data_IF_779029250004
#
_entry.id   IF_779029250004
#
_cell.length_a   1.000
_cell.length_b   1.000
_cell.length_c   1.000
_cell.angle_alpha   90.00
_cell.angle_beta   90.00
_cell.angle_gamma   90.00
#
_symmetry.space_group_name_H-M   'P 1'
#
loop_
_entity.id
_entity.type
_entity.pdbx_description
1 polymer ?
#
# COMPACT_ATOMS: atom_id res chain seq x y z
N UNK A 1 14.72 8.54 -9.71
CA UNK A 1 13.61 9.28 -9.87
C UNK A 1 12.18 8.64 -9.94
N UNK A 2 11.69 7.39 -10.62
CA UNK A 2 10.85 6.49 -10.61
C UNK A 2 10.13 5.79 -9.50
N UNK A 3 11.11 5.37 -8.63
CA UNK A 3 10.57 4.98 -7.40
C UNK A 3 9.78 5.75 -6.15
N UNK A 4 10.68 7.50 -6.20
CA UNK A 4 10.52 8.07 -5.09
C UNK A 4 9.04 8.50 -5.65
N UNK A 5 8.85 8.50 -7.06
CA UNK A 5 7.36 9.44 -7.56
C UNK A 5 6.46 8.13 -7.22
N UNK A 6 6.81 6.83 -7.16
CA UNK A 6 5.70 6.14 -7.01
C UNK A 6 5.66 6.02 -5.31
N UNK A 7 6.33 5.96 -4.56
CA UNK A 7 6.27 6.09 -3.19
C UNK A 7 5.25 7.18 -2.50
N UNK A 8 5.77 8.77 -3.18
CA UNK A 8 4.71 9.34 -2.95
C UNK A 8 3.24 9.22 -3.46
N UNK A 9 2.74 8.98 -4.68
CA UNK A 9 1.92 8.39 -4.97
C UNK A 9 0.97 7.36 -4.19
N UNK A 10 2.21 6.17 -3.89
CA UNK A 10 1.42 5.43 -2.78
C UNK A 10 0.86 5.99 -1.26
N UNK A 11 1.38 6.63 -1.02
CA UNK A 11 1.49 7.49 0.22
C UNK A 11 0.09 8.55 0.34
N UNK A 12 -0.33 9.25 -0.56
CA UNK A 12 -1.49 9.64 -0.92
C UNK A 12 -2.11 8.97 -1.19
N UNK A 13 -2.57 7.89 -2.03
CA UNK A 13 -3.44 6.78 -2.33
C UNK A 13 -3.71 6.21 -0.69
N UNK A 14 -3.04 5.79 -0.13
CA UNK A 14 -3.35 4.93 1.26
C UNK A 14 -3.89 6.32 2.05
N UNK A 15 -3.65 7.99 2.05
CA UNK A 15 -4.70 8.49 3.00
C UNK A 15 -5.97 8.49 2.19
N UNK A 16 -5.92 8.59 0.88
CA UNK A 16 -6.98 8.66 0.55
C UNK A 16 -8.06 7.47 0.59
N UNK A 17 -7.61 6.11 0.93
CA UNK A 17 -8.61 5.04 1.03
C UNK A 17 -8.55 5.50 2.76
N UNK A 18 -8.03 5.55 3.21
CA UNK A 18 -7.88 5.65 4.69
C UNK A 18 -9.25 6.52 5.36
N UNK A 19 -9.40 7.47 4.71
CA UNK A 19 -10.24 8.38 4.76
C UNK A 19 -11.72 8.08 4.08
N UNK A 20 -11.75 7.43 2.82
CA UNK A 20 -13.38 6.94 2.59
C UNK A 20 -13.15 5.38 3.52
N UNK A 21 -12.27 4.92 3.76
CA UNK A 21 -12.84 3.53 4.87
C UNK A 21 -13.00 4.01 5.89
N UNK A 22 -12.65 5.44 6.82
CA UNK A 22 -12.94 5.68 7.73
C UNK A 22 -14.70 6.69 7.88
N UNK A 23 -14.50 7.08 7.11
CA UNK A 23 -15.99 7.70 6.49
C UNK A 23 -17.24 6.56 6.34
N UNK A 24 -16.60 5.49 5.93
CA UNK A 24 -17.63 4.31 5.64
C UNK A 24 -18.17 3.76 7.03
N UNK A 25 -17.14 3.34 7.54
CA UNK A 25 -17.13 2.30 9.10
C UNK A 25 -17.61 3.57 10.29
N UNK A 26 -17.47 5.20 9.81
CA UNK A 26 -17.55 5.50 10.69
C UNK A 26 -16.76 5.71 12.53
N UNK A 27 -15.51 5.52 11.54
CA UNK A 27 -14.22 5.42 12.68
C UNK A 27 -13.72 6.95 12.56
N UNK A 28 -13.21 7.04 13.53
CA UNK A 28 -12.44 8.58 13.46
C UNK A 28 -11.08 8.66 12.59
N UNK A 29 -10.74 9.54 11.79
CA UNK A 29 -10.07 9.81 11.17
C UNK A 29 -8.95 10.11 11.12
N UNK A 30 -7.55 9.64 11.57
CA UNK A 30 -6.40 10.00 11.81
C UNK A 30 -5.25 10.01 10.75
N UNK A 31 -4.93 10.82 10.25
CA UNK A 31 -3.61 11.13 8.97
C UNK A 31 -2.59 10.11 9.61
N UNK A 32 -1.94 10.42 10.88
CA UNK A 32 -0.51 9.90 11.46
C UNK A 32 -0.75 8.69 11.77
N UNK A 33 -2.49 8.01 12.04
CA UNK A 33 -2.17 6.66 12.00
C UNK A 33 -2.60 5.92 10.55
N UNK A 34 -3.52 6.63 9.88
CA UNK A 34 -3.07 5.78 8.16
C UNK A 34 -2.02 5.99 7.61
N UNK A 35 -0.96 6.99 7.49
CA UNK A 35 -0.11 6.99 7.04
C UNK A 35 1.23 6.33 7.42
N UNK A 36 1.43 5.95 9.02
CA UNK A 36 2.16 4.39 9.23
C UNK A 36 1.81 3.31 8.25
N UNK A 37 0.44 2.87 8.60
CA UNK A 37 -0.11 1.86 7.88
C UNK A 37 0.29 2.21 6.38
N UNK A 38 -0.15 3.00 5.75
CA UNK A 38 -0.12 3.13 4.12
C UNK A 38 1.70 2.57 4.05
N UNK A 39 2.43 3.54 4.54
CA UNK A 39 3.79 2.78 4.73
C UNK A 39 3.96 1.47 5.08
N UNK A 40 3.77 1.21 5.80
CA UNK A 40 3.60 -0.53 6.26
C UNK A 40 3.08 -1.43 5.39
N UNK A 41 2.30 -1.12 5.07
CA UNK A 41 1.09 -2.10 3.76
C UNK A 41 1.84 -1.99 2.38
N UNK A 42 2.43 -0.73 1.84
CA UNK A 42 3.08 -0.70 1.07
C UNK A 42 4.34 -1.07 1.13
N UNK A 43 5.11 -1.52 1.67
CA UNK A 43 5.99 -2.01 1.86
C UNK A 43 5.95 -3.61 1.72
N UNK A 44 4.89 -4.11 2.45
CA UNK A 44 4.16 -5.48 2.50
C UNK A 44 3.72 -6.14 1.47
N UNK A 45 3.16 -4.85 0.92
CA UNK A 45 2.61 -5.16 -0.79
C UNK A 45 3.50 -5.86 -1.74
N UNK A 46 4.73 -4.85 -2.10
CA UNK A 46 5.73 -5.06 -2.40
C UNK A 46 6.77 -6.41 -2.52
N UNK A 47 6.64 -6.50 -1.18
CA UNK A 47 7.17 -8.02 -0.75
C UNK A 47 6.70 -9.27 -1.49
N UNK A 48 5.41 -8.80 -0.74
CA UNK A 48 4.22 -10.29 -1.54
C UNK A 48 3.68 -10.34 -2.50
N UNK A 49 4.13 -8.82 -3.32
CA UNK A 49 3.74 -9.15 -4.76
C UNK A 49 4.93 -9.36 -5.55
N UNK A 50 5.64 -9.35 -5.20
CA UNK A 50 7.31 -10.61 -5.41
C UNK A 50 7.24 -11.56 -5.23
N UNK A 51 7.18 -12.18 -4.14
CA UNK A 51 6.96 -13.57 -3.74
C UNK A 51 5.80 -14.32 -4.63
N UNK A 52 4.67 -13.65 -5.02
CA UNK A 52 3.27 -14.31 -5.83
C UNK A 52 3.60 -14.48 -6.62
N UNK A 53 4.49 -12.86 -7.56
CA UNK A 53 4.84 -13.36 -8.84
C UNK A 53 6.03 -14.43 -9.19
N UNK A 54 7.10 -14.37 -7.95
CA UNK A 54 7.81 -15.58 -8.40
C UNK A 54 7.18 -17.34 -8.64
N UNK A 55 6.20 -17.20 -7.17
CA UNK A 55 5.17 -18.59 -7.24
C UNK A 55 4.25 -18.74 -8.42
N UNK A 56 4.25 -17.96 -9.14
CA UNK A 56 3.00 -17.52 -10.48
C UNK A 56 4.06 -17.67 -11.89
N UNK A 57 5.24 -17.63 -11.76
CA UNK A 57 5.99 -17.77 -13.36
C UNK A 57 5.98 -19.64 -13.44
N UNK A 58 6.19 -19.61 -14.71
CA UNK A 58 6.37 -21.25 -15.25
C UNK A 58 7.40 -21.98 -15.01
N UNK A 59 7.55 -22.77 -14.47
CA UNK A 59 8.18 -23.48 -14.34
C UNK A 59 9.56 -23.87 -15.43
N UNK A 60 10.71 -23.15 -15.39
CA UNK A 60 11.57 -23.28 -16.35
C UNK A 60 12.25 -24.78 -16.58
N UNK A 61 11.46 -25.15 -17.30
CA UNK A 61 12.41 -26.61 -18.35
C UNK A 61 12.89 -26.48 -19.17
#
# INVERSE_FOLDING_TARGET
>A
MKYIVGAFWALVFGEILGYIGSSLDGSTYSVSFIGIWAIVLGLAGTFLFSKISFSAAPDEK
#
